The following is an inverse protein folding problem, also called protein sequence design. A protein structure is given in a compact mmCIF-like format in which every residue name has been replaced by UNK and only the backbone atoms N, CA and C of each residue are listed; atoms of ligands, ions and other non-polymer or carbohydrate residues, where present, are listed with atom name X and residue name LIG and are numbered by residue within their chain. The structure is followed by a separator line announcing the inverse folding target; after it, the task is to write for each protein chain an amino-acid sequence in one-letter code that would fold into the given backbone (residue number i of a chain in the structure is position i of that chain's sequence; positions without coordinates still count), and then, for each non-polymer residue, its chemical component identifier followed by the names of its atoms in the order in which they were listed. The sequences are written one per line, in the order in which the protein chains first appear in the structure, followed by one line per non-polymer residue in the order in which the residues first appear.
data_IF_556368838733
#
_entry.id   IF_556368838733
#
_cell.length_a   1.000
_cell.length_b   1.000
_cell.length_c   1.000
_cell.angle_alpha   90.00
_cell.angle_beta   90.00
_cell.angle_gamma   90.00
#
_symmetry.space_group_name_H-M   'P 1'
#
loop_
_entity.id
_entity.type
_entity.pdbx_description
1 polymer ?
#
# COMPACT_ATOMS: atom_id res chain seq x y z
N UNK A 1 4.26 6.75 -19.20
CA UNK A 1 5.29 7.01 -18.11
C UNK A 1 4.91 6.84 -16.98
N UNK A 2 6.36 6.32 -16.62
CA UNK A 2 6.54 6.04 -15.11
C UNK A 2 6.23 7.45 -13.72
N UNK A 3 5.35 7.50 -13.20
CA UNK A 3 5.05 8.61 -12.71
C UNK A 3 6.03 9.18 -12.02
N UNK A 4 5.97 10.65 -11.71
CA UNK A 4 7.38 11.68 -11.88
C UNK A 4 7.67 11.49 -10.43
N UNK A 5 6.48 11.08 -9.21
CA UNK A 5 6.81 11.29 -8.28
C UNK A 5 7.63 10.30 -7.24
N UNK A 6 7.87 9.11 -8.09
CA UNK A 6 8.89 8.03 -7.59
C UNK A 6 8.16 7.08 -6.09
N UNK A 7 8.81 5.88 -5.89
CA UNK A 7 8.62 5.26 -4.60
C UNK A 7 9.48 6.51 -3.42
N UNK A 8 8.34 6.30 -2.15
CA UNK A 8 9.32 7.26 -0.58
C UNK A 8 9.43 6.27 -0.07
N UNK A 9 10.82 6.77 0.59
CA UNK A 9 11.02 6.23 1.86
C UNK A 9 11.82 7.70 2.84
N UNK A 10 11.85 7.32 4.43
CA UNK A 10 12.27 8.01 4.95
C UNK A 10 13.18 7.88 6.08
N UNK A 11 14.16 8.53 6.14
CA UNK A 11 15.37 8.21 7.14
C UNK A 11 15.12 8.91 8.13
N UNK A 12 15.38 8.22 9.29
CA UNK A 12 14.94 8.60 10.67
C UNK A 12 15.52 8.19 11.85
N UNK A 13 16.03 9.11 12.84
CA UNK A 13 16.74 8.84 13.63
C UNK A 13 15.84 8.42 14.98
N UNK A 14 15.80 7.44 15.56
CA UNK A 14 15.39 6.26 16.75
C UNK A 14 14.91 6.79 17.44
N UNK A 15 13.44 6.54 17.64
CA UNK A 15 12.61 6.98 18.87
C UNK A 15 13.25 6.80 19.77
N UNK A 16 12.81 7.99 21.10
CA UNK A 16 13.55 8.12 22.01
C UNK A 16 15.05 8.69 22.14
N UNK A 17 16.20 8.66 20.90
CA UNK A 17 17.28 8.99 20.81
C UNK A 17 16.95 10.48 20.49
N UNK A 18 17.83 11.45 21.36
CA UNK A 18 18.21 13.20 21.48
C UNK A 18 18.25 13.45 20.34
N UNK A 19 17.55 15.22 20.10
CA UNK A 19 17.50 15.80 18.74
C UNK A 19 18.99 15.59 18.41
N UNK A 20 19.12 15.78 16.98
CA UNK A 20 20.52 15.92 16.87
C UNK A 20 21.14 17.43 17.23
N UNK A 21 21.64 17.77 17.23
CA UNK A 21 22.63 19.29 17.64
C UNK A 21 23.43 19.67 16.53
N UNK A 22 23.59 18.83 15.01
CA UNK A 22 23.88 19.42 13.91
C UNK A 22 23.18 18.60 12.92
N UNK A 23 23.55 18.76 11.92
CA UNK A 23 23.20 18.41 10.38
C UNK A 23 23.14 16.91 10.25
N UNK A 24 22.50 16.04 10.09
CA UNK A 24 23.03 14.44 9.78
C UNK A 24 23.12 14.41 8.31
N UNK A 25 24.14 14.42 7.33
CA UNK A 25 24.53 14.24 6.37
C UNK A 25 23.98 12.52 5.58
N UNK A 26 23.30 12.19 4.48
CA UNK A 26 23.61 10.68 4.32
C UNK A 26 23.97 10.85 2.97
N UNK A 27 25.30 10.72 2.72
CA UNK A 27 25.71 9.66 1.44
C UNK A 27 25.08 7.97 1.54
N UNK A 28 24.71 7.78 -0.27
CA UNK A 28 23.99 7.17 -0.26
C UNK A 28 24.72 5.90 -1.89
N UNK A 29 24.06 4.92 -1.65
CA UNK A 29 24.42 3.86 -2.37
C UNK A 29 23.82 3.14 -2.63
N UNK A 30 23.73 2.95 -4.11
CA UNK A 30 22.54 2.01 -4.66
C UNK A 30 23.25 0.75 -5.12
N UNK A 31 22.73 -0.56 -5.35
CA UNK A 31 23.49 -1.78 -5.40
C UNK A 31 23.08 -2.03 -6.96
N UNK A 32 24.04 -2.95 -7.41
CA UNK A 32 24.11 -2.79 -9.07
C UNK A 32 22.37 -3.21 -9.60
N UNK A 33 21.95 -3.88 -9.03
CA UNK A 33 20.81 -4.46 -9.68
C UNK A 33 20.11 -2.89 -9.94
N UNK A 34 19.69 -2.16 -8.57
CA UNK A 34 19.01 -0.86 -8.88
C UNK A 34 20.00 0.21 -10.31
N UNK A 35 21.18 0.46 -10.31
CA UNK A 35 21.59 0.78 -11.29
C UNK A 35 21.28 0.05 -12.45
N UNK A 36 21.66 -1.05 -12.72
CA UNK A 36 20.96 -1.54 -14.16
C UNK A 36 19.75 -1.40 -14.71
N UNK A 37 18.89 -0.85 -13.60
CA UNK A 37 17.36 -0.44 -13.61
C UNK A 37 17.45 0.79 -13.53
N UNK A 38 18.23 1.60 -13.59
CA UNK A 38 18.19 3.54 -13.87
C UNK A 38 17.37 3.82 -12.15
N UNK A 39 17.81 3.44 -11.60
CA UNK A 39 16.91 3.72 -10.11
C UNK A 39 17.70 5.00 -9.66
N UNK A 40 17.12 5.76 -9.99
CA UNK A 40 18.27 7.13 -9.40
C UNK A 40 17.23 7.63 -7.47
N UNK A 41 17.82 8.71 -7.31
CA UNK A 41 17.37 8.90 -5.31
C UNK A 41 17.17 10.79 -5.43
N UNK A 42 16.06 10.76 -5.00
CA UNK A 42 16.27 12.72 -4.69
C UNK A 42 15.77 13.02 -3.42
N UNK A 43 16.74 13.38 -2.18
CA UNK A 43 17.93 14.37 -3.36
C UNK A 43 19.07 13.08 -3.20
N UNK A 44 19.77 13.53 -3.88
CA UNK A 44 21.30 13.06 -3.83
C UNK A 44 22.36 12.68 -2.68
N UNK A 45 21.84 13.61 -1.43
CA UNK A 45 22.49 13.67 -0.39
C UNK A 45 21.36 14.09 0.68
N UNK A 46 20.67 13.20 1.29
CA UNK A 46 19.67 13.59 2.53
C UNK A 46 20.28 14.72 3.26
N UNK A 47 19.06 15.27 4.15
CA UNK A 47 19.96 15.83 5.21
C UNK A 47 18.72 15.76 6.32
N UNK A 48 19.26 15.31 7.28
CA UNK A 48 18.21 15.94 8.72
C UNK A 48 18.72 16.60 9.22
N UNK A 49 18.15 18.14 9.14
CA UNK A 49 18.92 19.12 9.30
C UNK A 49 18.56 19.15 11.08
N UNK A 50 19.80 20.08 11.81
CA UNK A 50 19.69 20.18 13.13
C UNK A 50 18.60 20.63 14.03
N UNK A 51 17.82 19.61 14.93
CA UNK A 51 16.70 19.79 15.93
C UNK A 51 15.94 18.99 14.96
N UNK A 52 15.62 18.50 13.92
CA UNK A 52 14.62 17.55 13.27
C UNK A 52 15.19 16.17 13.25
N UNK A 53 13.97 14.92 13.23
CA UNK A 53 14.36 14.12 13.43
C UNK A 53 14.15 12.83 12.05
N UNK A 54 14.01 13.63 10.95
CA UNK A 54 13.65 12.96 9.69
C UNK A 54 13.73 13.59 8.13
N UNK A 55 14.61 13.03 7.52
CA UNK A 55 14.39 13.24 5.61
C UNK A 55 13.64 12.33 4.93
N UNK A 56 13.14 12.52 3.89
CA UNK A 56 12.64 12.00 2.99
C UNK A 56 13.55 11.63 1.56
N UNK A 57 13.64 10.40 1.38
CA UNK A 57 14.17 10.26 -0.16
C UNK A 57 12.73 9.40 -0.88
N UNK A 58 13.08 9.99 -2.28
CA UNK A 58 12.43 9.57 -3.05
C UNK A 58 13.61 8.86 -4.29
N UNK A 59 12.98 7.18 -4.59
CA UNK A 59 13.19 6.60 -5.40
C UNK A 59 12.73 6.41 -6.55
N UNK A 60 13.22 6.66 -7.52
CA UNK A 60 12.81 7.22 -9.13
C UNK A 60 13.34 6.30 -10.12
N UNK A 61 12.37 5.66 -10.74
CA UNK A 61 13.09 4.47 -11.72
C UNK A 61 12.24 4.69 -13.17
N UNK A 62 13.30 4.84 -14.55
CA UNK A 62 12.37 4.57 -15.72
C UNK A 62 11.31 3.40 -15.37
N UNK A 63 10.45 3.75 -16.47
CA UNK A 63 9.76 2.02 -16.94
C UNK A 63 10.07 1.63 -17.75
N UNK A 64 10.69 0.59 -17.13
CA UNK A 64 11.50 -0.66 -17.80
C UNK A 64 10.99 -2.22 -17.57
N UNK A 65 11.75 -2.74 -18.04
CA UNK A 65 11.13 -4.13 -17.85
C UNK A 65 12.03 -5.11 -16.54
N UNK A 66 12.13 -4.47 -15.22
CA UNK A 66 12.62 -5.69 -13.93
C UNK A 66 11.59 -6.71 -13.92
N UNK A 67 11.51 -7.80 -13.25
CA UNK A 67 10.35 -8.56 -13.03
C UNK A 67 9.99 -7.91 -12.31
N UNK A 68 8.63 -7.94 -12.07
CA UNK A 68 7.62 -7.55 -10.77
C UNK A 68 8.33 -7.47 -9.30
N UNK A 69 8.86 -7.25 -8.47
CA UNK A 69 8.71 -7.66 -7.00
C UNK A 69 10.47 -7.79 -7.18
N UNK A 70 11.32 -7.01 -8.30
CA UNK A 70 12.81 -7.34 -8.45
C UNK A 70 13.50 -6.36 -7.15
N UNK A 71 14.08 -7.07 -6.17
CA UNK A 71 14.60 -6.32 -4.98
C UNK A 71 15.91 -5.58 -5.25
N UNK A 72 15.73 -4.31 -4.48
CA UNK A 72 16.98 -3.41 -4.31
C UNK A 72 17.16 -3.07 -3.52
N UNK A 73 18.89 -2.99 -3.11
CA UNK A 73 19.22 -2.16 -1.58
C UNK A 73 19.75 -1.06 -1.95
N UNK A 74 19.28 -0.03 -1.19
CA UNK A 74 19.71 1.27 -0.65
C UNK A 74 20.84 1.27 0.53
N UNK A 75 21.86 1.50 0.08
CA UNK A 75 22.54 1.77 1.65
C UNK A 75 23.53 3.48 1.85
N UNK A 76 23.17 3.70 3.41
CA UNK A 76 23.61 5.31 3.29
C UNK A 76 24.85 4.96 4.64
N UNK A 77 25.61 6.02 4.50
CA UNK A 77 26.39 6.60 5.67
C UNK A 77 26.18 7.96 6.13
N UNK A 78 26.24 8.10 7.28
CA UNK A 78 25.90 9.43 8.05
C UNK A 78 26.91 10.10 8.32
N UNK A 79 27.05 11.06 7.88
CA UNK A 79 28.36 11.53 8.89
C UNK A 79 27.72 13.42 9.01
N UNK A 80 28.17 13.81 10.78
CA UNK A 80 27.99 15.03 11.60
C UNK A 80 28.48 15.31 12.15
N UNK A 81 28.45 17.29 12.61
CA UNK A 81 29.19 17.60 13.88
C UNK A 81 28.73 17.17 14.81
N UNK A 82 27.37 16.52 15.19
CA UNK A 82 27.26 15.74 16.21
C UNK A 82 27.87 14.60 16.35
N UNK A 83 28.42 14.17 17.22
CA UNK A 83 29.75 13.10 17.42
C UNK A 83 28.92 12.01 18.50
N UNK A 84 27.29 11.97 18.79
CA UNK A 84 26.24 11.09 18.81
C UNK A 84 26.21 10.58 17.91
N UNK A 85 26.11 10.78 16.26
CA UNK A 85 25.34 10.36 15.65
C UNK A 85 26.59 10.53 14.21
N UNK A 86 27.50 10.87 14.22
CA UNK A 86 29.00 11.20 13.45
C UNK A 86 29.29 9.40 13.27
N UNK A 87 29.31 9.07 11.73
CA UNK A 87 29.65 7.62 11.68
C UNK A 87 28.85 6.67 12.07
N UNK A 88 27.84 6.90 12.30
CA UNK A 88 26.64 5.49 12.85
C UNK A 88 26.59 4.59 11.76
N UNK A 89 25.99 3.52 11.92
CA UNK A 89 25.14 2.36 11.10
C UNK A 89 23.82 2.99 11.08
N UNK A 90 23.61 3.14 9.60
CA UNK A 90 22.63 3.10 8.51
C UNK A 90 21.65 1.90 8.13
N UNK A 91 20.35 1.31 8.89
CA UNK A 91 20.46 0.11 8.32
C UNK A 91 19.61 0.44 6.91
N UNK A 92 20.18 -0.54 5.93
CA UNK A 92 19.73 -0.62 4.52
C UNK A 92 18.37 -0.61 4.16
N UNK A 93 18.31 0.14 3.05
CA UNK A 93 16.76 0.22 2.57
C UNK A 93 16.30 -0.55 1.77
N UNK A 94 15.36 -1.41 1.58
CA UNK A 94 14.82 -2.46 0.52
C UNK A 94 13.76 -1.85 -0.07
N UNK A 95 14.00 -1.94 -1.06
CA UNK A 95 12.94 -0.81 -2.59
C UNK A 95 12.91 -2.20 -3.54
N UNK A 96 11.41 -1.88 -3.97
CA UNK A 96 10.88 -3.55 -4.74
C UNK A 96 10.39 -2.84 -6.35
N UNK A 97 11.11 -2.89 -7.25
CA UNK A 97 10.91 -2.59 -8.19
C UNK A 97 9.58 -2.65 -9.18
N UNK A 98 9.02 -2.19 -10.01
CA UNK A 98 7.86 -2.52 -10.65
C UNK A 98 7.54 -2.02 -11.87
N UNK A 99 7.58 -3.16 -12.99
CA UNK A 99 7.60 -2.72 -14.41
C UNK A 99 6.01 -1.43 -14.45
N UNK A 100 5.50 -1.54 -13.60
CA UNK A 100 4.17 -0.32 -13.67
C UNK A 100 3.72 -0.24 -12.36
N UNK A 101 2.91 0.77 -11.84
CA UNK A 101 2.63 1.43 -10.67
C UNK A 101 1.42 0.16 -10.67
N UNK A 102 1.53 -0.70 -9.63
CA UNK A 102 0.55 -1.45 -9.31
C UNK A 102 -0.50 -0.64 -8.44
N UNK A 103 -1.97 -0.16 -8.37
CA UNK A 103 -2.80 0.90 -8.24
C UNK A 103 -4.18 -0.34 -8.33
N UNK A 104 -4.82 -0.20 -7.22
CA UNK A 104 -6.45 -1.06 -6.99
C UNK A 104 -7.02 0.23 -6.52
N UNK A 105 -8.22 0.16 -6.51
CA UNK A 105 -9.41 0.50 -5.98
C UNK A 105 -10.39 -0.32 -5.78
N UNK A 106 -10.87 -0.35 -3.88
CA UNK A 106 -11.72 -1.23 -3.17
C UNK A 106 -13.32 -0.48 -3.41
N UNK A 107 -14.30 -0.78 -3.31
CA UNK A 107 -15.52 -0.61 -2.66
C UNK A 107 -16.31 -1.83 -2.24
N UNK A 108 -16.74 -1.04 -1.18
CA UNK A 108 -17.46 -2.38 -0.46
C UNK A 108 -18.77 -1.70 -0.20
N UNK A 109 -19.73 -2.78 -0.11
CA UNK A 109 -21.12 -2.81 -0.63
C UNK A 109 -21.96 -3.62 0.09
N UNK A 110 -22.96 -3.22 0.99
CA UNK A 110 -23.60 -3.89 2.36
C UNK A 110 -25.03 -4.10 1.09
N UNK A 111 -25.28 -5.68 1.53
CA UNK A 111 -27.07 -5.46 0.80
C UNK A 111 -27.61 -6.97 1.98
N UNK A 112 -28.70 -6.23 1.99
CA UNK A 112 -30.03 -7.26 3.10
C UNK A 112 -31.12 -7.61 2.17
N UNK A 113 -31.65 -8.78 2.65
CA UNK A 113 -32.90 -9.49 1.95
C UNK A 113 -32.58 -9.71 0.83
N UNK A 114 -31.31 -10.18 0.44
CA UNK A 114 -30.94 -11.37 -0.60
C UNK A 114 -31.66 -12.64 -0.55
N UNK A 115 -32.09 -12.65 -1.76
CA UNK A 115 -32.47 -14.10 -2.49
C UNK A 115 -31.98 -15.24 -3.37
N UNK A 116 -31.09 -14.44 -4.10
CA UNK A 116 -29.60 -15.59 -4.08
C UNK A 116 -28.40 -15.09 -4.10
N UNK A 117 -27.92 -16.08 -3.53
CA UNK A 117 -26.27 -15.70 -3.06
C UNK A 117 -25.51 -16.73 -4.31
N UNK A 118 -25.52 -17.05 -5.11
CA UNK A 118 -24.90 -18.20 -6.16
C UNK A 118 -23.86 -17.21 -6.56
N UNK A 119 -23.37 -15.96 -6.58
CA UNK A 119 -22.30 -14.85 -6.99
C UNK A 119 -22.75 -13.91 -6.74
N UNK A 120 -21.77 -12.97 -6.77
CA UNK A 120 -21.51 -11.47 -6.09
C UNK A 120 -22.62 -11.01 -7.08
N UNK A 121 -22.45 -11.33 -8.16
CA UNK A 121 -23.62 -10.33 -8.89
C UNK A 121 -24.67 -10.49 -8.54
N UNK A 122 -25.52 -12.13 -8.36
CA UNK A 122 -26.78 -12.08 -7.91
C UNK A 122 -27.14 -11.48 -6.61
N UNK A 123 -26.22 -11.32 -5.57
CA UNK A 123 -26.47 -10.48 -4.04
C UNK A 123 -26.68 -9.42 -4.55
N UNK A 124 -25.84 -8.63 -5.79
CA UNK A 124 -26.32 -7.23 -6.01
C UNK A 124 -27.93 -6.72 -6.51
N UNK A 125 -28.09 -8.10 -7.49
CA UNK A 125 -29.17 -7.87 -8.49
C UNK A 125 -30.10 -8.49 -7.25
N UNK A 126 -30.38 -9.39 -6.38
CA UNK A 126 -31.55 -9.73 -5.66
C UNK A 126 -31.47 -9.51 -4.54
N UNK A 127 -30.93 -8.46 -3.97
CA UNK A 127 -30.61 -7.63 -2.26
C UNK A 127 -31.04 -6.72 -2.46
N UNK A 128 -30.97 -5.84 -1.76
CA UNK A 128 -31.44 -4.20 -1.38
C UNK A 128 -30.23 -3.67 -0.44
N UNK A 129 -29.84 -2.83 -1.26
CA UNK A 129 -28.38 -1.98 -1.33
C UNK A 129 -28.53 -1.28 0.47
N UNK A 130 -27.46 -1.19 1.22
CA UNK A 130 -27.92 -1.09 2.33
C UNK A 130 -26.70 0.31 2.83
N UNK A 131 -27.42 1.36 2.87
CA UNK A 131 -26.55 2.90 2.85
C UNK A 131 -25.73 2.69 4.51
N UNK A 132 -24.29 3.16 4.45
CA UNK A 132 -23.50 3.81 5.29
C UNK A 132 -24.37 4.37 6.52
N UNK A 133 -24.09 3.67 7.68
CA UNK A 133 -24.98 4.11 9.06
C UNK A 133 -26.35 3.52 8.76
N UNK A 134 -26.86 2.65 8.16
CA UNK A 134 -28.02 2.74 7.99
C UNK A 134 -28.56 1.56 9.15
N UNK A 135 -29.84 1.69 10.20
CA UNK A 135 -30.15 0.90 10.94
C UNK A 135 -30.75 -0.14 10.78
N UNK A 136 -30.55 -1.68 11.01
CA UNK A 136 -30.68 -2.90 10.73
C UNK A 136 -31.29 -3.52 12.03
N UNK A 137 -32.44 -4.32 11.86
CA UNK A 137 -32.70 -5.32 12.71
C UNK A 137 -31.75 -6.12 13.53
N UNK A 138 -31.59 -6.42 14.39
CA UNK A 138 -30.84 -7.51 15.29
C UNK A 138 -31.05 -8.44 14.08
N UNK A 139 -29.72 -9.40 14.39
CA UNK A 139 -30.36 -10.79 13.09
C UNK A 139 -30.40 -10.76 12.15
N UNK A 140 -30.73 -9.37 11.31
CA UNK A 140 -31.01 -9.21 9.89
C UNK A 140 -29.40 -9.75 8.96
N UNK A 141 -29.75 -10.76 8.47
CA UNK A 141 -28.56 -11.41 7.43
C UNK A 141 -28.31 -10.28 6.75
N UNK A 142 -26.88 -10.23 6.20
CA UNK A 142 -26.30 -9.05 5.37
C UNK A 142 -25.01 -9.55 4.78
N UNK A 143 -24.81 -9.32 3.26
CA UNK A 143 -23.90 -9.75 2.65
C UNK A 143 -23.53 -9.07 1.83
N UNK A 144 -22.18 -8.89 1.63
CA UNK A 144 -21.00 -7.69 1.65
C UNK A 144 -20.33 -8.49 -0.05
N UNK A 145 -20.55 -7.41 -0.82
CA UNK A 145 -19.70 -7.52 -2.05
C UNK A 145 -18.64 -5.86 -2.11
N UNK A 146 -17.26 -7.08 -2.44
CA UNK A 146 -16.37 -5.79 -3.03
C UNK A 146 -15.88 -6.08 -4.06
N UNK A 147 -15.83 -4.59 -4.87
CA UNK A 147 -15.42 -4.06 -6.37
C UNK A 147 -13.72 -4.17 -5.87
N UNK A 148 -13.49 -4.70 -6.85
CA UNK A 148 -11.53 -4.64 -6.68
C UNK A 148 -11.73 -4.37 -8.07
N UNK A 149 -11.01 -3.06 -8.68
CA UNK A 149 -10.87 -2.56 -9.53
C UNK A 149 -9.14 -2.51 -9.84
N UNK A 150 -8.19 -2.98 -10.53
CA UNK A 150 -7.48 -2.35 -11.09
C UNK A 150 -7.45 -1.48 -12.23
N UNK A 151 -6.57 0.09 -11.23
CA UNK A 151 -6.39 1.14 -11.49
C UNK A 151 -4.83 1.43 -12.30
N UNK A 152 -3.97 0.55 -11.93
CA UNK A 152 -2.83 0.88 -12.23
C UNK A 152 -2.19 1.46 -13.53
N UNK A 153 -1.62 2.46 -13.58
CA UNK A 153 -1.34 3.46 -14.85
C UNK A 153 0.22 2.52 -15.40
N UNK A 154 0.34 2.76 -16.38
CA UNK A 154 1.55 2.33 -17.39
C UNK A 154 1.56 2.18 -18.77
N UNK A 155 2.45 2.21 -19.54
CA UNK A 155 2.38 1.87 -21.05
C UNK A 155 2.19 0.42 -20.93
N UNK A 156 3.00 -0.56 -20.00
CA UNK A 156 2.64 -1.34 -20.37
C UNK A 156 1.35 -2.07 -19.43
N UNK A 157 0.40 -3.02 -20.47
CA UNK A 157 -0.84 -3.82 -19.45
C UNK A 157 -0.62 -4.36 -18.48
N UNK A 158 -0.56 -3.86 -17.31
CA UNK A 158 -0.29 -4.62 -15.99
C UNK A 158 -1.83 -5.50 -15.56
N UNK A 159 -1.24 -6.62 -15.61
CA UNK A 159 -2.30 -7.64 -14.81
C UNK A 159 -1.62 -7.81 -13.38
N UNK A 160 -2.29 -7.68 -12.52
CA UNK A 160 -2.07 -7.72 -10.97
C UNK A 160 -2.40 -9.31 -10.83
N UNK A 161 -1.52 -10.03 -9.80
CA UNK A 161 -1.54 -11.19 -9.64
C UNK A 161 -2.04 -11.74 -8.39
N UNK A 162 -2.72 -12.44 -7.70
CA UNK A 162 -2.86 -12.72 -6.13
C UNK A 162 -3.27 -11.85 -5.74
N UNK A 163 -4.22 -10.95 -5.91
CA UNK A 163 -4.85 -9.77 -5.24
C UNK A 163 -5.69 -10.35 -4.02
N UNK A 164 -4.94 -9.78 -2.77
CA UNK A 164 -5.73 -10.36 -1.50
C UNK A 164 -6.78 -9.40 -1.28
N UNK A 165 -7.52 -9.79 -0.85
CA UNK A 165 -8.51 -8.61 -0.06
C UNK A 165 -8.78 -9.08 1.23
N UNK A 166 -8.78 -8.49 2.06
CA UNK A 166 -8.85 -8.18 3.93
C UNK A 166 -9.65 -7.11 4.43
N UNK A 167 -10.79 -7.83 4.92
CA UNK A 167 -11.52 -7.19 5.75
C UNK A 167 -11.09 -6.43 7.18
N UNK A 168 -11.14 -5.62 8.08
CA UNK A 168 -11.05 -5.66 9.58
C UNK A 168 -11.48 -6.44 10.31
N UNK A 169 -12.93 -6.33 9.96
CA UNK A 169 -14.12 -6.70 10.62
C UNK A 169 -14.48 -8.16 10.30
N UNK A 170 -14.75 -8.31 9.02
CA UNK A 170 -14.75 -9.48 8.32
C UNK A 170 -14.13 -10.47 8.18
N UNK A 171 -12.76 -9.81 8.04
CA UNK A 171 -11.66 -10.85 8.23
C UNK A 171 -11.08 -11.03 6.69
N UNK A 172 -10.55 -12.24 6.40
CA UNK A 172 -10.40 -12.26 4.82
C UNK A 172 -11.20 -12.56 3.79
N UNK A 173 -11.61 -11.87 2.82
CA UNK A 173 -12.44 -11.90 1.73
C UNK A 173 -12.21 -13.14 0.69
N UNK A 174 -11.30 -12.63 0.14
CA UNK A 174 -10.49 -13.42 -0.63
C UNK A 174 -9.73 -13.28 -1.66
N UNK A 175 -9.33 -14.21 -2.73
CA UNK A 175 -8.24 -13.54 -3.92
C UNK A 175 -8.98 -13.23 -5.10
N UNK A 176 -8.37 -12.50 -6.04
CA UNK A 176 -8.40 -12.54 -7.38
C UNK A 176 -7.05 -13.07 -8.38
N UNK A 177 -7.00 -14.42 -8.31
CA UNK A 177 -5.65 -14.49 -9.01
C UNK A 177 -5.42 -13.80 -10.02
N UNK A 178 -6.17 -13.32 -11.15
CA UNK A 178 -5.82 -12.16 -12.04
C UNK A 178 -6.73 -10.90 -12.44
N UNK A 179 -5.96 -10.21 -12.26
CA UNK A 179 -6.55 -8.81 -12.57
C UNK A 179 -5.94 -7.83 -13.54
N UNK A 180 -6.85 -7.73 -14.90
CA UNK A 180 -5.97 -7.15 -16.20
C UNK A 180 -6.47 -5.21 -15.74
N UNK A 181 -5.33 -4.46 -16.55
CA UNK A 181 -5.71 -3.33 -16.29
C UNK A 181 -7.05 -3.19 -17.11
N UNK A 182 -7.53 -1.88 -15.92
CA UNK A 182 -8.83 -1.43 -16.17
C UNK A 182 -10.16 -2.34 -16.03
N UNK A 183 -9.77 -3.82 -15.29
CA UNK A 183 -10.69 -4.42 -14.80
C UNK A 183 -11.06 -4.77 -13.62
N UNK A 184 -12.52 -5.20 -13.54
CA UNK A 184 -13.36 -5.39 -11.99
C UNK A 184 -13.39 -6.65 -11.93
N UNK A 185 -13.16 -7.23 -10.52
CA UNK A 185 -13.33 -8.44 -10.26
C UNK A 185 -14.58 -7.90 -8.75
N UNK A 186 -15.27 -9.01 -8.74
CA UNK A 186 -16.42 -9.35 -7.80
C UNK A 186 -16.26 -10.46 -6.57
N UNK A 187 -16.03 -9.48 -5.10
CA UNK A 187 -15.81 -11.01 -4.42
C UNK A 187 -17.27 -10.89 -3.46
N UNK A 188 -17.59 -11.77 -2.66
CA UNK A 188 -18.86 -11.48 -2.34
C UNK A 188 -18.66 -12.79 -0.66
N UNK A 189 -19.49 -11.69 0.73
CA UNK A 189 -18.66 -12.60 1.50
C UNK A 189 -19.95 -12.37 2.65
N UNK A 190 -20.14 -13.37 2.80
CA UNK A 190 -21.63 -13.40 4.29
C UNK A 190 -22.05 -14.80 4.12
N UNK A 191 -23.70 -14.84 4.79
CA UNK A 191 -24.39 -13.74 5.35
C UNK A 191 -23.31 -13.53 7.02
N UNK A 192 -23.42 -12.20 7.56
CA UNK A 192 -22.79 -12.00 8.82
C UNK A 192 -24.23 -11.24 9.15
N UNK A 193 -24.01 -11.73 10.21
CA UNK A 193 -25.48 -11.22 11.02
C UNK A 193 -24.87 -9.97 11.85
N UNK A 194 -25.86 -9.24 11.91
CA UNK A 194 -25.49 -7.80 12.76
C UNK A 194 -25.81 -8.23 13.71
N UNK A 195 -24.95 -8.05 15.07
CA UNK A 195 -25.00 -8.40 16.43
C UNK A 195 -26.61 -7.28 16.93
N UNK A 196 -26.81 -7.72 18.37
CA UNK A 196 -27.78 -6.20 18.30
C UNK A 196 -27.20 -5.70 19.23
N UNK A 197 -27.43 -3.87 19.01
CA UNK A 197 -27.12 -2.96 19.57
C UNK A 197 -26.86 -2.95 21.09
N UNK A 198 -25.70 -3.51 21.78
CA UNK A 198 -26.13 -3.99 23.29
C UNK A 198 -26.55 -2.29 23.84
N UNK A 199 -27.76 -2.08 24.20
CA UNK A 199 -28.16 -1.12 25.35
C UNK A 199 -27.15 -1.57 26.61
N UNK A 200 -26.04 -0.47 26.74
CA UNK A 200 -25.83 -0.19 28.44
C UNK A 200 -26.66 0.69 28.92
N UNK A 201 -27.26 -0.47 29.73
CA UNK A 201 -28.31 -0.02 30.29
C UNK A 201 -27.31 0.70 32.11
#
# INVERSE_FOLDING_TARGET
MGEADGGRYTLKVRDGAPAPQADLRFATQIDDVGKEHGLTLGPDEPVVPEGCRTASVTATAPAGPPTDGTPVTVRHTVSSGDPAYDGLVVEPAQLLLFSAEPRVTLTKRAFAGVTDQSTPQRIIATGTELQAGAQIGAGTPVWFVFEVRNTSSGTWATSLNDVQVHDDVLGDIGTVATLAQGKTALLGYGPHLMARAGGTR
#
